data_IF_147836427014
#
_entry.id   IF_147836427014
#
_cell.length_a   1.000
_cell.length_b   1.000
_cell.length_c   1.000
_cell.angle_alpha   90.00
_cell.angle_beta   90.00
_cell.angle_gamma   90.00
#
_symmetry.space_group_name_H-M   'P 1'
#
loop_
_entity.id
_entity.type
_entity.pdbx_description
1 polymer ?
#
# COMPACT_ATOMS: atom_id res chain seq x y z
N UNK A 1 31.24 -11.44 -16.04
CA UNK A 1 32.31 -11.76 -14.76
C UNK A 1 31.12 -13.15 -13.73
N UNK A 2 30.61 -13.89 -14.77
CA UNK A 2 30.00 -15.29 -13.70
C UNK A 2 31.24 -16.08 -14.81
N UNK A 3 31.93 -15.49 -15.41
CA UNK A 3 33.07 -17.02 -15.40
C UNK A 3 34.03 -17.53 -14.59
N UNK A 4 33.77 -17.27 -12.94
CA UNK A 4 34.63 -18.02 -12.17
C UNK A 4 33.85 -19.61 -11.86
N UNK A 5 34.71 -20.43 -11.46
CA UNK A 5 34.12 -22.15 -10.84
C UNK A 5 33.67 -21.88 -9.86
N UNK A 6 33.17 -20.07 -9.27
CA UNK A 6 33.01 -20.73 -7.69
C UNK A 6 31.89 -19.73 -7.57
N UNK A 7 31.48 -19.24 -9.17
CA UNK A 7 30.01 -18.62 -8.64
C UNK A 7 28.62 -19.24 -8.17
N UNK A 8 28.56 -20.49 -7.95
CA UNK A 8 27.32 -21.49 -7.35
C UNK A 8 27.62 -21.25 -6.03
N UNK A 9 29.29 -21.30 -5.73
CA UNK A 9 29.74 -20.73 -3.92
C UNK A 9 28.89 -20.05 -3.46
N UNK A 10 29.15 -18.84 -4.03
CA UNK A 10 28.93 -17.08 -3.98
C UNK A 10 27.06 -17.20 -3.70
N UNK A 11 26.68 -17.92 -4.71
CA UNK A 11 24.91 -17.89 -4.72
C UNK A 11 24.19 -18.61 -3.46
N UNK A 12 25.03 -19.65 -3.07
CA UNK A 12 24.81 -20.82 -1.95
C UNK A 12 25.33 -19.50 -0.66
N UNK A 13 26.43 -19.05 -0.62
CA UNK A 13 26.34 -18.25 0.58
C UNK A 13 25.96 -16.95 0.96
N UNK A 14 25.70 -15.95 -0.31
CA UNK A 14 24.39 -15.34 -0.03
C UNK A 14 22.96 -15.47 -0.02
N UNK A 15 22.70 -16.73 -0.19
CA UNK A 15 21.51 -17.62 0.09
C UNK A 15 21.41 -17.96 1.51
N UNK A 16 22.91 -18.55 2.00
CA UNK A 16 22.84 -18.87 3.34
C UNK A 16 22.87 -17.65 4.29
N UNK A 17 23.12 -16.56 3.99
CA UNK A 17 23.71 -15.73 4.95
C UNK A 17 22.11 -14.85 4.98
N UNK A 18 21.28 -14.58 3.58
CA UNK A 18 20.06 -14.12 3.87
C UNK A 18 19.50 -15.03 4.77
N UNK A 19 19.18 -16.93 4.71
CA UNK A 19 19.01 -17.09 5.57
C UNK A 19 18.86 -16.93 7.07
N UNK A 20 19.93 -16.90 7.36
CA UNK A 20 20.77 -16.58 8.14
C UNK A 20 20.11 -15.37 9.51
N UNK A 21 19.63 -14.13 8.48
CA UNK A 21 19.13 -12.74 8.41
C UNK A 21 17.67 -12.81 8.51
N UNK A 22 17.22 -13.38 8.01
CA UNK A 22 15.87 -13.72 7.55
C UNK A 22 15.23 -14.57 7.99
N UNK A 23 15.65 -15.87 8.54
CA UNK A 23 15.24 -17.01 8.43
C UNK A 23 14.45 -17.22 10.04
N UNK A 24 15.14 -16.70 11.32
CA UNK A 24 14.34 -16.10 12.52
C UNK A 24 13.16 -15.59 12.43
N UNK A 25 13.46 -14.85 11.48
CA UNK A 25 11.61 -13.65 11.25
C UNK A 25 10.62 -14.27 10.65
N UNK A 26 11.28 -14.90 9.28
CA UNK A 26 10.20 -15.47 8.37
C UNK A 26 9.81 -17.31 8.67
N UNK A 27 10.96 -18.05 9.04
CA UNK A 27 10.50 -18.87 8.76
C UNK A 27 9.52 -19.94 9.74
N UNK A 28 9.52 -19.34 11.05
CA UNK A 28 8.32 -20.00 11.91
C UNK A 28 6.77 -19.13 11.34
N UNK A 29 6.95 -18.19 10.90
CA UNK A 29 5.77 -17.65 10.31
C UNK A 29 5.51 -18.43 8.63
N UNK A 30 6.21 -18.74 8.50
CA UNK A 30 6.02 -19.29 6.55
C UNK A 30 4.45 -19.31 6.16
N UNK A 31 3.97 -19.89 7.23
CA UNK A 31 2.57 -20.59 6.94
C UNK A 31 1.54 -19.32 6.53
N UNK A 32 1.68 -18.12 7.61
CA UNK A 32 1.25 -17.39 7.74
C UNK A 32 1.24 -16.38 6.49
N UNK A 33 2.38 -16.31 6.06
CA UNK A 33 3.15 -15.39 5.13
C UNK A 33 2.25 -15.83 3.46
N UNK A 34 2.72 -17.24 3.82
CA UNK A 34 2.19 -18.16 2.57
C UNK A 34 -0.09 -17.43 2.04
N UNK A 35 -0.41 -17.98 3.50
CA UNK A 35 -1.84 -17.40 3.61
C UNK A 35 -2.11 -15.93 3.16
N UNK A 36 -1.84 -14.93 4.20
CA UNK A 36 -1.44 -13.63 3.64
C UNK A 36 -1.08 -13.07 2.04
N UNK A 37 0.15 -13.64 1.10
CA UNK A 37 0.44 -13.26 -0.02
C UNK A 37 -1.02 -14.29 -1.04
N UNK A 38 -1.21 -15.28 -0.74
CA UNK A 38 -2.78 -15.87 -1.79
C UNK A 38 -4.06 -15.19 -0.84
N UNK A 39 -4.28 -14.18 -0.08
CA UNK A 39 -4.80 -13.61 0.24
C UNK A 39 -5.04 -12.03 -0.61
N UNK A 40 -3.89 -11.35 -0.41
CA UNK A 40 -3.93 -10.07 -0.68
C UNK A 40 -3.51 -10.48 -2.33
N UNK A 41 -3.34 -11.55 -3.17
CA UNK A 41 -3.38 -11.67 -4.66
C UNK A 41 -5.09 -12.01 -5.03
N UNK A 42 -6.18 -12.70 -4.20
CA UNK A 42 -7.30 -12.54 -4.47
C UNK A 42 -7.85 -10.93 -3.96
N UNK A 43 -7.74 -10.62 -3.01
CA UNK A 43 -8.08 -8.53 -3.15
C UNK A 43 -7.61 -8.17 -4.24
N UNK A 44 -6.43 -8.64 -4.94
CA UNK A 44 -5.87 -7.60 -5.86
C UNK A 44 -6.64 -8.26 -7.71
N UNK A 45 -6.81 -9.06 -7.71
CA UNK A 45 -8.12 -9.49 -8.65
C UNK A 45 -9.01 -8.56 -8.53
N UNK A 46 -9.53 -8.09 -7.65
CA UNK A 46 -10.83 -7.85 -7.31
C UNK A 46 -10.78 -6.23 -7.41
N UNK A 47 -9.32 -5.84 -7.23
CA UNK A 47 -8.78 -4.40 -7.14
C UNK A 47 -8.86 -3.99 -8.74
N UNK A 48 -8.80 -5.36 -10.11
CA UNK A 48 -8.32 -4.87 -11.32
C UNK A 48 -6.73 -4.69 -11.59
N UNK A 49 -6.09 -5.16 -10.72
CA UNK A 49 -4.32 -5.49 -10.60
C UNK A 49 -4.44 -6.22 -12.13
N UNK A 50 -3.41 -5.97 -13.24
CA UNK A 50 -2.96 -6.89 -13.99
C UNK A 50 -2.03 -7.85 -13.77
N UNK A 51 -2.54 -9.10 -13.50
CA UNK A 51 -2.01 -10.50 -13.55
C UNK A 51 -0.66 -10.73 -14.24
N UNK A 52 -0.03 -11.65 -13.74
CA UNK A 52 1.04 -11.92 -14.15
C UNK A 52 1.46 -12.48 -15.77
N UNK A 53 -0.07 -13.16 -15.72
CA UNK A 53 -0.28 -13.88 -17.43
C UNK A 53 -0.40 -12.81 -18.47
N UNK A 54 -0.60 -11.62 -18.36
CA UNK A 54 -1.34 -10.75 -18.92
C UNK A 54 0.22 -9.94 -19.52
N UNK A 55 0.03 -9.13 -20.69
CA UNK A 55 1.05 -8.02 -20.63
C UNK A 55 1.21 -6.86 -20.26
N UNK A 56 -0.06 -6.77 -19.78
CA UNK A 56 0.22 -5.10 -18.56
C UNK A 56 0.77 -5.69 -17.55
N UNK A 57 0.40 -7.00 -17.30
CA UNK A 57 1.60 -7.05 -15.81
C UNK A 57 2.78 -7.50 -15.72
N UNK A 58 3.32 -7.65 -16.95
CA UNK A 58 4.77 -7.38 -17.43
C UNK A 58 5.27 -6.15 -17.53
N UNK A 59 4.22 -5.34 -17.82
CA UNK A 59 4.40 -3.80 -18.36
C UNK A 59 4.48 -2.84 -16.93
N UNK A 60 3.74 -3.31 -16.45
CA UNK A 60 3.71 -2.47 -14.77
C UNK A 60 4.56 -2.23 -14.24
N UNK A 61 5.62 -3.01 -14.28
CA UNK A 61 6.60 -2.26 -13.08
C UNK A 61 7.29 -1.19 -14.18
N UNK A 62 7.79 -1.71 -15.63
CA UNK A 62 8.04 -0.46 -16.32
C UNK A 62 7.62 1.12 -16.56
N UNK A 63 6.32 0.47 -15.95
CA UNK A 63 5.79 1.84 -16.16
C UNK A 63 5.38 2.59 -15.06
N UNK A 64 5.33 1.83 -13.64
CA UNK A 64 6.13 2.89 -12.83
C UNK A 64 7.17 2.93 -12.38
N UNK A 65 8.18 2.53 -13.34
CA UNK A 65 9.48 2.63 -12.93
C UNK A 65 9.55 4.86 -13.52
N UNK A 66 8.70 4.66 -14.76
CA UNK A 66 8.66 5.95 -15.57
C UNK A 66 7.64 6.77 -15.35
N UNK A 67 6.52 6.23 -14.70
CA UNK A 67 5.14 7.64 -13.98
C UNK A 67 5.25 7.60 -12.66
N UNK A 68 6.02 7.15 -11.63
CA UNK A 68 6.14 7.28 -10.37
C UNK A 68 7.24 7.14 -9.38
N UNK A 69 8.34 6.50 -10.02
CA UNK A 69 9.78 6.61 -9.35
C UNK A 69 10.75 7.30 -9.48
N UNK A 70 10.98 7.37 -10.98
CA UNK A 70 12.01 8.29 -11.42
C UNK A 70 12.08 9.31 -12.67
N UNK A 71 10.56 9.02 -13.60
CA UNK A 71 9.79 10.12 -14.47
C UNK A 71 10.83 9.50 -16.02
N UNK A 72 10.57 10.52 -16.91
CA UNK A 72 11.08 10.58 -17.86
C UNK A 72 12.74 10.87 -17.85
N UNK A 73 13.02 11.80 -17.34
CA UNK A 73 14.72 12.35 -16.99
C UNK A 73 15.20 11.19 -16.14
N UNK A 74 14.46 10.62 -15.30
CA UNK A 74 15.43 9.64 -15.00
C UNK A 74 15.59 8.24 -15.60
N UNK A 75 14.39 8.13 -16.81
CA UNK A 75 14.77 7.32 -17.15
C UNK A 75 15.79 7.12 -18.36
N UNK A 76 15.86 8.59 -18.84
CA UNK A 76 17.04 8.69 -20.01
C UNK A 76 18.06 8.74 -19.25
N UNK A 77 18.27 9.17 -17.80
CA UNK A 77 19.83 8.62 -17.30
C UNK A 77 19.96 7.59 -17.15
N UNK A 78 18.92 6.38 -16.44
CA UNK A 78 18.97 5.48 -16.54
C UNK A 78 19.72 4.63 -18.01
N UNK A 79 18.95 4.99 -18.74
CA UNK A 79 19.43 4.63 -20.49
C UNK A 79 20.99 5.10 -20.75
N UNK A 80 21.24 6.39 -20.84
CA UNK A 80 22.21 6.78 -20.97
C UNK A 80 23.58 6.15 -20.16
N UNK A 81 23.17 5.66 -19.05
CA UNK A 81 23.91 5.49 -18.15
C UNK A 81 24.61 4.07 -18.26
N UNK A 82 23.31 3.00 -19.04
CA UNK A 82 23.11 1.61 -18.98
C UNK A 82 24.47 1.75 -20.36
N UNK A 83 23.92 2.42 -21.76
CA UNK A 83 24.07 2.35 -22.85
C UNK A 83 26.09 2.89 -22.61
N UNK A 84 26.46 3.51 -21.98
CA UNK A 84 27.88 4.43 -21.00
C UNK A 84 28.39 3.11 -20.43
N UNK A 85 27.88 2.22 -19.58
CA UNK A 85 27.80 1.25 -18.91
C UNK A 85 28.74 0.20 -19.85
N UNK A 86 28.07 -0.45 -20.80
CA UNK A 86 28.08 -1.12 -21.54
C UNK A 86 29.49 -0.96 -22.25
N UNK A 87 29.26 0.37 -23.36
CA UNK A 87 30.36 1.43 -24.14
C UNK A 87 32.07 1.09 -23.15
N UNK A 88 31.81 1.12 -22.28
CA UNK A 88 32.93 1.26 -21.10
C UNK A 88 33.58 -0.22 -20.93
N UNK A 89 32.75 -1.18 -20.63
CA UNK A 89 32.44 -2.29 -20.14
C UNK A 89 32.80 -2.03 -18.81
N UNK A 90 31.87 -1.33 -17.60
CA UNK A 90 31.91 -0.83 -16.67
C UNK A 90 32.11 -2.29 -15.45
N UNK A 91 32.97 -2.22 -14.81
CA UNK A 91 32.62 -3.33 -13.66
C UNK A 91 31.62 -3.39 -13.25
N UNK A 92 31.04 -4.76 -12.87
CA UNK A 92 29.97 -5.01 -12.16
C UNK A 92 28.40 -4.34 -12.56
N UNK A 93 28.65 -4.00 -14.21
CA UNK A 93 27.17 -3.75 -14.43
C UNK A 93 26.54 -5.12 -15.08
N UNK A 94 26.56 -6.46 -15.19
CA UNK A 94 26.13 -7.72 -15.38
C UNK A 94 25.18 -7.55 -13.39
N UNK A 95 26.04 -7.26 -12.02
CA UNK A 95 25.50 -7.38 -11.26
C UNK A 95 24.46 -6.39 -11.47
N UNK A 96 24.57 -5.40 -11.30
CA UNK A 96 23.67 -4.00 -11.52
C UNK A 96 22.29 -4.65 -11.93
N UNK A 97 22.85 -5.22 -13.55
CA UNK A 97 21.70 -5.04 -14.21
C UNK A 97 20.32 -6.86 -13.54
N UNK A 98 21.28 -7.46 -12.93
CA UNK A 98 21.09 -8.81 -12.72
C UNK A 98 20.21 -8.91 -11.17
N UNK A 99 20.65 -7.99 -10.51
CA UNK A 99 19.50 -6.94 -8.76
C UNK A 99 18.46 -6.43 -9.66
N UNK A 100 18.60 -5.43 -10.50
CA UNK A 100 17.20 -4.73 -11.16
C UNK A 100 16.56 -5.59 -12.05
N UNK A 101 16.95 -6.30 -12.98
CA UNK A 101 16.08 -6.71 -13.80
C UNK A 101 15.27 -7.95 -13.37
N UNK A 102 16.42 -9.25 -12.88
CA UNK A 102 15.83 -9.77 -11.61
C UNK A 102 14.61 -9.68 -10.92
N UNK A 103 14.92 -8.64 -10.01
CA UNK A 103 14.44 -7.90 -9.21
C UNK A 103 12.48 -7.92 -9.31
N UNK A 104 12.74 -7.41 -10.66
CA UNK A 104 11.92 -6.75 -11.54
C UNK A 104 11.09 -8.24 -12.10
N UNK A 105 11.90 -9.00 -12.36
CA UNK A 105 10.68 -10.29 -12.53
C UNK A 105 10.24 -11.04 -11.58
N UNK A 106 11.22 -10.93 -10.43
CA UNK A 106 10.27 -11.43 -9.36
C UNK A 106 8.87 -10.87 -8.83
N UNK A 107 9.15 -9.55 -8.79
CA UNK A 107 8.31 -8.73 -9.09
C UNK A 107 6.70 -8.93 -9.62
N UNK A 108 7.13 -9.18 -10.78
CA UNK A 108 5.97 -8.90 -11.94
C UNK A 108 5.44 -10.40 -11.55
N UNK A 109 5.88 -11.50 -11.53
CA UNK A 109 5.21 -12.67 -11.06
C UNK A 109 4.50 -12.89 -9.51
N UNK A 110 4.09 -11.56 -8.73
CA UNK A 110 3.22 -10.89 -7.60
C UNK A 110 2.29 -10.74 -8.39
N UNK A 111 1.25 -11.35 -7.86
CA UNK A 111 -0.74 -11.06 -8.53
C UNK A 111 -0.60 -9.10 -8.13
N UNK A 112 -0.59 -9.30 -6.99
CA UNK A 112 -0.56 -8.04 -6.26
C UNK A 112 0.39 -6.97 -6.63
N UNK A 113 -0.08 -5.52 -7.56
CA UNK A 113 0.76 -5.03 -7.64
C UNK A 113 1.12 -3.23 -6.94
N UNK A 114 2.44 -3.38 -6.72
CA UNK A 114 2.20 -1.91 -5.53
C UNK A 114 3.35 -1.63 -5.90
N UNK A 115 3.15 0.09 -5.99
CA UNK A 115 4.47 0.52 -6.49
C UNK A 115 5.93 0.56 -5.47
N UNK A 116 5.27 0.75 -4.38
CA UNK A 116 5.98 0.00 -3.14
C UNK A 116 6.99 -0.91 -3.23
N UNK A 117 6.57 -2.46 -3.91
CA UNK A 117 7.18 -3.44 -3.99
C UNK A 117 8.49 -3.12 -5.03
N UNK A 118 8.59 -1.68 -5.91
CA UNK A 118 9.68 -1.62 -6.85
C UNK A 118 11.00 -0.88 -5.91
N UNK A 119 10.48 -0.48 -4.54
CA UNK A 119 11.72 0.51 -4.25
C UNK A 119 12.79 0.24 -3.67
N UNK A 120 13.12 -1.63 -3.30
CA UNK A 120 14.29 -1.94 -3.09
C UNK A 120 15.27 -2.11 -4.66
N UNK A 121 14.34 -2.10 -5.16
CA UNK A 121 15.30 -1.95 -7.05
C UNK A 121 15.88 -0.84 -6.91
N UNK A 122 15.70 0.51 -6.50
CA UNK A 122 15.72 1.58 -6.79
C UNK A 122 17.19 2.19 -6.59
N UNK A 123 18.12 1.38 -5.35
CA UNK A 123 19.56 1.36 -5.33
C UNK A 123 20.59 0.82 -6.71
N UNK A 124 20.18 0.31 -7.23
CA UNK A 124 20.54 -0.68 -8.88
C UNK A 124 20.27 0.22 -9.66
N UNK A 125 19.19 0.96 -9.80
CA UNK A 125 18.40 1.91 -10.90
C UNK A 125 19.77 3.09 -10.89
N UNK A 126 19.92 3.58 -9.37
CA UNK A 126 20.74 5.02 -9.58
C UNK A 126 22.13 4.91 -9.69
N UNK A 127 22.77 3.60 -9.11
CA UNK A 127 23.75 3.25 -9.62
C UNK A 127 23.93 2.91 -11.18
N UNK A 128 23.42 2.59 -11.95
CA UNK A 128 23.45 2.28 -13.53
C UNK A 128 22.81 3.36 -14.24
N UNK A 129 22.65 5.06 -14.11
CA UNK A 129 22.08 5.49 -14.22
C UNK A 129 23.04 6.86 -13.87
N UNK A 130 24.18 6.42 -13.54
CA UNK A 130 25.38 7.20 -12.86
C UNK A 130 26.65 7.23 -13.99
N UNK A 131 26.34 5.92 -14.62
CA UNK A 131 27.57 6.05 -16.04
C UNK A 131 27.04 7.33 -16.99
N UNK A 132 26.86 7.96 -17.09
CA UNK A 132 26.32 9.78 -17.75
C UNK A 132 27.20 10.85 -16.60
N UNK A 133 27.69 10.59 -15.66
CA UNK A 133 28.68 11.29 -14.62
C UNK A 133 29.82 11.05 -15.01
N UNK A 134 30.57 10.08 -15.61
CA UNK A 134 31.88 9.98 -16.42
C UNK A 134 32.03 10.30 -17.78
N UNK A 135 30.95 11.67 -18.53
CA UNK A 135 31.15 11.71 -19.54
C UNK A 135 31.16 13.30 -19.52
N UNK A 136 32.02 14.14 -20.53
CA UNK A 136 32.48 15.48 -20.84
C UNK A 136 31.38 16.22 -20.00
N UNK A 137 30.12 16.13 -20.19
CA UNK A 137 28.78 16.66 -19.51
C UNK A 137 28.39 15.93 -17.92
N UNK A 138 29.16 15.25 -17.67
CA UNK A 138 29.20 15.12 -16.50
C UNK A 138 28.86 15.83 -15.10
N UNK A 139 29.48 16.71 -14.88
CA UNK A 139 29.16 17.47 -13.82
C UNK A 139 27.71 18.78 -13.89
N UNK A 140 27.34 18.61 -15.49
CA UNK A 140 26.10 19.43 -15.43
C UNK A 140 24.89 18.22 -15.65
N UNK A 141 24.97 17.38 -16.09
CA UNK A 141 24.09 16.47 -15.53
C UNK A 141 23.89 16.49 -14.22
N UNK A 142 25.13 15.95 -13.27
CA UNK A 142 24.79 15.88 -12.02
C UNK A 142 24.26 17.11 -11.27
N UNK A 143 24.74 18.15 -11.68
CA UNK A 143 23.70 19.37 -10.99
C UNK A 143 22.14 19.59 -11.61
N UNK A 144 21.63 19.02 -12.37
CA UNK A 144 20.82 19.03 -13.14
C UNK A 144 19.90 17.69 -12.57
N UNK A 145 20.53 17.09 -12.28
CA UNK A 145 20.06 15.45 -11.88
C UNK A 145 19.68 15.96 -10.27
N UNK A 146 20.14 16.46 -9.80
CA UNK A 146 20.16 17.37 -8.36
C UNK A 146 19.43 18.17 -8.14
N UNK A 147 19.18 19.23 -8.81
CA UNK A 147 18.30 20.65 -9.21
C UNK A 147 16.87 19.61 -9.35
N UNK A 148 16.83 18.63 -10.51
CA UNK A 148 15.65 17.70 -10.53
C UNK A 148 14.90 17.05 -9.20
N UNK A 149 15.49 16.03 -8.40
CA UNK A 149 15.47 15.29 -7.65
C UNK A 149 15.29 16.50 -6.70
N UNK A 150 15.79 17.64 -5.69
CA UNK A 150 15.57 18.54 -5.11
C UNK A 150 13.67 19.44 -5.34
N UNK A 151 13.41 19.99 -6.53
CA UNK A 151 12.37 19.92 -7.35
C UNK A 151 11.24 18.55 -6.92
N UNK A 152 11.43 17.59 -7.33
CA UNK A 152 10.68 16.25 -7.16
C UNK A 152 10.35 16.02 -5.58
N UNK A 153 11.43 16.06 -5.09
CA UNK A 153 11.32 16.02 -3.29
C UNK A 153 10.60 17.02 -2.72
N UNK A 154 10.37 18.34 -3.21
CA UNK A 154 9.90 19.47 -2.63
C UNK A 154 8.10 19.34 -3.08
N UNK A 155 8.09 18.80 -4.30
CA UNK A 155 6.61 18.23 -4.48
C UNK A 155 5.93 17.31 -3.75
N UNK A 156 6.75 16.25 -3.68
CA UNK A 156 6.31 15.61 -3.14
C UNK A 156 5.90 15.89 -1.34
N UNK A 157 6.99 16.30 -1.13
CA UNK A 157 7.20 17.14 0.26
C UNK A 157 6.47 18.18 0.68
N UNK A 158 5.13 18.49 -0.03
CA UNK A 158 4.65 19.77 -0.13
C UNK A 158 5.03 21.10 0.29
N UNK A 159 6.26 21.11 -0.02
CA UNK A 159 6.77 22.27 -0.01
C UNK A 159 6.50 22.99 -1.00
N UNK A 160 6.03 22.87 -2.60
CA UNK A 160 5.32 23.69 -3.46
C UNK A 160 4.02 23.34 -3.28
N UNK A 161 2.79 24.51 -3.89
CA UNK A 161 1.23 24.29 -4.08
C UNK A 161 1.75 23.07 -5.13
N UNK A 162 -0.10 22.30 -5.11
CA UNK A 162 -0.25 21.02 -5.93
C UNK A 162 -0.46 22.22 -7.39
N UNK A 163 0.32 21.26 -8.04
CA UNK A 163 0.96 21.79 -9.63
C UNK A 163 0.00 21.15 -10.91
N UNK A 164 0.06 21.69 -11.87
CA UNK A 164 -0.32 20.29 -13.19
C UNK A 164 0.74 19.38 -13.89
N UNK A 165 0.22 18.19 -14.13
CA UNK A 165 0.82 17.49 -14.15
C UNK A 165 1.71 17.86 -15.78
N UNK A 166 2.91 17.99 -15.97
CA UNK A 166 3.85 18.32 -16.82
C UNK A 166 4.33 16.92 -17.55
N UNK A 167 3.67 16.84 -19.14
CA UNK A 167 4.42 15.37 -19.75
C UNK A 167 4.58 15.56 -20.76
N UNK A 168 5.96 15.18 -21.37
CA UNK A 168 6.86 14.96 -22.33
C UNK A 168 6.71 13.96 -22.70
N UNK A 169 6.14 13.72 -24.44
CA UNK A 169 6.19 12.07 -25.17
C UNK A 169 5.28 11.57 -24.52
N UNK A 170 3.78 11.77 -24.17
CA UNK A 170 3.03 11.14 -22.90
C UNK A 170 3.64 10.59 -21.98
N UNK A 171 4.65 10.63 -21.32
CA UNK A 171 5.42 10.50 -20.16
C UNK A 171 5.55 11.13 -19.29
N UNK A 172 5.07 11.35 -18.18
CA UNK A 172 5.54 12.41 -17.08
C UNK A 172 6.59 12.86 -16.61
N UNK A 173 6.87 14.20 -16.52
CA UNK A 173 8.77 15.10 -16.39
C UNK A 173 8.91 15.03 -14.56
N UNK A 174 7.68 15.34 -13.84
CA UNK A 174 7.51 15.70 -12.86
C UNK A 174 6.06 15.38 -12.05
N UNK A 175 6.56 14.74 -10.39
CA UNK A 175 5.48 14.07 -10.05
C UNK A 175 4.34 14.80 -9.71
N UNK A 176 3.17 14.22 -10.07
CA UNK A 176 2.02 14.44 -9.32
C UNK A 176 1.48 14.83 -8.18
N UNK A 177 1.58 15.42 -7.51
CA UNK A 177 1.20 15.68 -6.10
C UNK A 177 0.17 14.95 -5.83
N UNK A 178 -1.29 15.00 -5.95
CA UNK A 178 -2.10 14.09 -5.83
C UNK A 178 -2.37 12.63 -6.02
N UNK A 179 -1.49 11.88 -6.44
CA UNK A 179 -1.24 10.39 -6.63
C UNK A 179 -0.84 9.35 -5.48
N UNK A 180 0.09 10.12 -4.96
CA UNK A 180 1.30 9.42 -4.12
C UNK A 180 1.20 9.93 -2.71
N UNK A 181 0.76 11.15 -2.26
CA UNK A 181 0.54 11.04 -1.02
C UNK A 181 -0.36 12.06 -1.33
N UNK A 182 -1.33 12.29 0.75
CA UNK A 182 -2.16 13.08 0.85
C UNK A 182 -1.53 14.13 1.55
N UNK A 183 -1.51 15.91 1.48
CA UNK A 183 -1.06 16.26 2.19
C UNK A 183 -1.25 15.86 3.74
N UNK A 184 -0.28 16.60 4.81
CA UNK A 184 -0.82 16.17 6.26
C UNK A 184 -2.01 16.91 6.41
N UNK A 185 -3.06 16.07 6.44
CA UNK A 185 -4.31 16.27 7.58
C UNK A 185 -4.33 16.38 8.59
N UNK A 186 -4.22 17.84 8.73
CA UNK A 186 -4.59 18.72 10.06
C UNK A 186 -5.81 17.85 11.42
N UNK A 187 -5.20 16.88 12.42
CA UNK A 187 -5.45 15.77 12.46
C UNK A 187 -6.67 15.85 12.86
N UNK A 188 -8.02 15.66 12.37
CA UNK A 188 -9.23 16.14 13.16
C UNK A 188 -10.72 14.69 13.29
N UNK A 189 -9.51 13.80 12.75
CA UNK A 189 -10.31 12.23 13.34
C UNK A 189 -10.28 12.40 14.17
N UNK A 190 -11.15 11.90 14.77
CA UNK A 190 -11.51 11.94 16.19
C UNK A 190 -11.16 9.96 17.09
N UNK A 191 -10.40 9.37 16.05
CA UNK A 191 -10.69 8.02 16.25
C UNK A 191 -10.03 7.75 17.57
N UNK A 192 -9.69 8.20 18.41
CA UNK A 192 -9.16 7.46 20.33
C UNK A 192 -10.18 7.72 20.44
N UNK A 193 -11.00 9.02 20.54
CA UNK A 193 -12.77 9.05 21.38
C UNK A 193 -13.79 8.56 21.03
N UNK A 194 -13.69 8.08 19.20
CA UNK A 194 -15.04 6.88 18.51
C UNK A 194 -14.31 5.77 19.03
N UNK A 195 -13.24 5.09 19.01
CA UNK A 195 -12.80 4.32 19.50
C UNK A 195 -13.73 3.48 21.25
N UNK A 196 -13.03 4.81 21.98
CA UNK A 196 -13.56 4.60 23.33
C UNK A 196 -15.21 5.03 23.50
N UNK A 197 -15.76 5.30 22.50
CA UNK A 197 -17.31 5.45 22.69
C UNK A 197 -17.79 4.16 22.22
N UNK A 198 -17.47 3.31 21.13
CA UNK A 198 -17.79 2.09 20.86
C UNK A 198 -17.52 1.41 21.72
N UNK A 199 -16.57 1.23 22.50
CA UNK A 199 -16.30 0.38 23.40
C UNK A 199 -17.28 0.46 24.57
N UNK A 200 -17.35 1.86 25.07
CA UNK A 200 -18.35 2.27 26.05
C UNK A 200 -19.78 1.63 25.45
N UNK A 201 -20.26 0.79 24.22
CA UNK A 201 -21.73 1.12 24.16
C UNK A 201 -21.67 -0.77 24.02
N UNK A 202 -20.35 -1.32 23.76
CA UNK A 202 -20.04 -2.79 23.92
C UNK A 202 -20.62 -3.71 24.79
N UNK A 203 -21.99 -4.79 24.66
CA UNK A 203 -22.65 -5.30 25.40
C UNK A 203 -21.34 -6.21 26.29
N UNK A 204 -20.23 -6.39 26.33
CA UNK A 204 -19.98 -7.82 26.48
C UNK A 204 -18.27 -7.33 26.76
N UNK A 205 -17.87 -7.98 27.79
CA UNK A 205 -16.19 -7.97 28.14
C UNK A 205 -15.75 -8.70 26.39
N UNK A 206 -15.63 -9.28 25.92
CA UNK A 206 -15.10 -9.19 24.62
C UNK A 206 -15.90 -9.02 23.49
N UNK A 207 -16.17 -7.91 22.73
CA UNK A 207 -17.33 -7.72 21.73
C UNK A 207 -16.37 -7.70 20.64
N UNK A 208 -17.28 -8.16 19.76
CA UNK A 208 -17.03 -8.43 18.23
C UNK A 208 -17.41 -7.63 17.43
N UNK A 209 -16.64 -6.93 16.86
CA UNK A 209 -16.67 -5.51 16.20
C UNK A 209 -16.57 -5.42 14.76
N UNK A 210 -17.11 -5.59 13.94
CA UNK A 210 -18.02 -5.63 12.55
C UNK A 210 -17.37 -4.12 11.77
N UNK A 211 -16.34 -4.59 11.16
CA UNK A 211 -16.41 -2.87 10.73
C UNK A 211 -16.53 -2.88 8.83
N UNK A 212 -17.52 -2.11 8.90
CA UNK A 212 -17.86 -1.99 6.72
C UNK A 212 -17.55 -0.37 6.55
N UNK A 213 -16.04 -0.50 6.88
CA UNK A 213 -16.02 0.66 5.97
C UNK A 213 -14.29 0.90 5.87
N UNK A 214 -13.93 1.38 4.78
CA UNK A 214 -12.21 1.56 4.62
C UNK A 214 -11.45 2.76 3.91
N UNK A 215 -11.88 3.54 4.40
CA UNK A 215 -11.42 4.94 4.39
C UNK A 215 -10.09 4.92 4.57
N UNK A 216 -8.88 6.37 4.23
CA UNK A 216 -7.23 6.24 5.56
C UNK A 216 -7.25 6.70 6.36
N UNK A 217 -8.36 7.23 6.24
CA UNK A 217 -9.27 7.90 8.09
C UNK A 217 -9.71 6.86 8.96
N UNK A 218 -10.26 6.25 8.54
CA UNK A 218 -11.35 5.41 8.82
C UNK A 218 -11.81 3.56 8.68
N UNK A 219 -10.45 3.08 9.02
CA UNK A 219 -10.83 1.72 8.85
C UNK A 219 -10.21 0.41 9.52
N UNK A 220 -10.36 -0.70 9.27
CA UNK A 220 -10.17 -1.73 10.61
C UNK A 220 -8.62 -1.78 11.09
N UNK A 221 -7.80 -1.40 10.95
CA UNK A 221 -6.42 -1.75 11.18
C UNK A 221 -5.71 0.01 12.07
N UNK A 222 -6.30 0.67 11.77
CA UNK A 222 -7.11 2.03 11.87
C UNK A 222 -8.04 1.79 13.77
N UNK A 223 -8.45 1.40 13.62
CA UNK A 223 -9.61 1.03 15.32
C UNK A 223 -8.64 -0.05 16.05
N UNK A 224 -7.76 -0.61 15.21
CA UNK A 224 -7.15 -1.83 15.87
C UNK A 224 -5.76 -1.14 16.59
N UNK A 225 -5.14 -0.19 15.76
CA UNK A 225 -4.50 0.45 16.07
C UNK A 225 -4.57 1.44 17.90
N UNK A 226 -5.29 2.62 17.22
CA UNK A 226 -5.94 3.12 18.51
C UNK A 226 -6.28 2.03 19.44
N UNK A 227 -7.09 1.16 19.39
CA UNK A 227 -7.54 -0.36 20.48
C UNK A 227 -6.32 -0.22 21.90
N UNK A 228 -5.11 -0.84 20.62
CA UNK A 228 -4.00 -1.34 21.30
C UNK A 228 -3.24 -0.39 22.02
N UNK A 229 -3.07 1.00 21.30
CA UNK A 229 -2.26 1.92 21.57
C UNK A 229 -2.99 2.70 22.91
N UNK A 230 -4.01 3.21 23.21
CA UNK A 230 -4.66 4.03 24.34
C UNK A 230 -4.75 2.87 25.42
N UNK A 231 -5.30 2.23 25.50
CA UNK A 231 -4.98 0.92 27.04
C UNK A 231 -5.62 1.60 27.95
N UNK A 232 -7.21 1.97 27.44
CA UNK A 232 -7.79 2.49 28.72
C UNK A 232 -7.91 1.63 29.85
N UNK A 233 -8.04 1.97 31.24
CA UNK A 233 -7.34 1.67 32.44
C UNK A 233 -9.27 1.53 33.22
N UNK A 234 -10.06 1.93 32.32
CA UNK A 234 -11.40 2.32 32.70
C UNK A 234 -12.12 1.17 31.99
N UNK A 235 -11.88 0.75 31.07
CA UNK A 235 -12.85 -0.19 29.97
C UNK A 235 -12.31 -1.43 30.30
N UNK A 236 -13.41 -2.43 30.74
CA UNK A 236 -13.80 -4.31 30.84
C UNK A 236 -12.90 -5.12 30.29
N UNK A 237 -11.87 -4.75 28.64
CA UNK A 237 -11.18 -5.40 28.51
C UNK A 237 -10.31 -4.77 27.46
N UNK A 238 -9.47 -5.73 27.07
CA UNK A 238 -7.48 -5.30 26.40
C UNK A 238 -7.89 -5.27 24.85
N UNK A 239 -8.74 -6.05 24.61
CA UNK A 239 -8.53 -5.80 22.75
C UNK A 239 -9.95 -6.81 22.03
N UNK A 240 -10.65 -5.99 21.35
CA UNK A 240 -12.02 -6.92 20.98
C UNK A 240 -11.39 -7.71 19.58
N UNK A 241 -12.21 -8.28 19.07
CA UNK A 241 -12.20 -9.09 18.00
C UNK A 241 -12.67 -8.03 17.14
N UNK A 242 -11.92 -7.82 16.33
CA UNK A 242 -12.47 -6.59 15.00
C UNK A 242 -12.61 -7.89 13.55
N UNK A 243 -13.78 -7.63 13.20
CA UNK A 243 -14.54 -8.71 11.77
C UNK A 243 -13.88 -7.36 10.12
N UNK A 244 -13.21 -8.00 9.65
CA UNK A 244 -13.23 -7.05 7.89
C UNK A 244 -14.62 -7.62 7.47
N UNK A 245 -15.72 -6.68 7.88
CA UNK A 245 -16.54 -7.15 6.91
C UNK A 245 -16.43 -6.63 5.77
N UNK A 246 -16.16 -5.15 5.38
CA UNK A 246 -15.72 -4.50 3.98
C UNK A 246 -15.15 -5.34 3.73
N UNK A 247 -14.27 -6.77 3.73
CA UNK A 247 -13.42 -7.10 2.75
C UNK A 247 -14.00 -8.68 2.64
N UNK A 248 -14.56 -9.26 3.42
CA UNK A 248 -15.67 -10.47 3.13
C UNK A 248 -16.73 -10.23 1.73
N UNK A 249 -16.66 -11.89 0.96
CA UNK A 249 -18.27 -12.00 0.06
C UNK A 249 -19.22 -12.41 1.47
N UNK A 250 -18.80 -12.84 2.29
CA UNK A 250 -19.44 -13.46 3.56
C UNK A 250 -20.01 -12.50 4.16
N UNK A 251 -19.96 -11.56 3.82
CA UNK A 251 -20.08 -10.16 5.57
C UNK A 251 -21.17 -10.30 5.89
N UNK A 252 -22.28 -10.88 5.35
CA UNK A 252 -23.98 -10.82 5.63
C UNK A 252 -23.67 -12.16 6.76
N UNK A 253 -23.20 -13.25 6.42
CA UNK A 253 -23.29 -14.32 7.43
C UNK A 253 -21.89 -13.78 8.75
N UNK A 254 -20.86 -13.09 8.07
CA UNK A 254 -19.97 -12.70 9.22
C UNK A 254 -20.70 -11.48 9.92
N UNK A 255 -21.74 -11.11 9.90
CA UNK A 255 -22.56 -9.81 10.31
C UNK A 255 -23.01 -10.52 11.96
N UNK A 256 -23.43 -11.92 11.30
CA UNK A 256 -24.76 -12.56 12.62
C UNK A 256 -23.28 -13.40 13.46
N UNK A 257 -22.09 -12.94 13.70
CA UNK A 257 -21.26 -12.69 14.88
C UNK A 257 -20.91 -11.78 15.26
N UNK A 258 -21.43 -10.27 14.81
CA UNK A 258 -20.80 -8.86 15.58
C UNK A 258 -21.93 -8.53 16.58
N UNK A 259 -21.20 -8.10 17.71
CA UNK A 259 -22.26 -7.30 19.02
C UNK A 259 -22.08 -6.08 18.00
N UNK A 260 -21.26 -5.52 17.38
CA UNK A 260 -21.50 -3.93 17.21
C UNK A 260 -20.84 -3.93 15.82
N UNK A 261 -21.66 -2.99 14.90
CA UNK A 261 -21.26 -3.09 13.70
C UNK A 261 -20.38 -1.36 13.14
N UNK A 262 -19.63 -1.05 12.81
CA UNK A 262 -19.32 0.52 12.57
C UNK A 262 -19.34 0.45 10.75
N UNK A 263 -20.10 1.62 10.21
CA UNK A 263 -20.44 1.85 8.83
C UNK A 263 -20.20 3.26 8.74
N UNK A 264 -19.74 3.49 7.87
CA UNK A 264 -19.24 5.44 7.55
C UNK A 264 -20.71 5.61 6.40
N UNK A 265 -21.34 6.71 6.09
CA UNK A 265 -22.17 7.28 5.05
C UNK A 265 -20.68 8.70 4.40
N UNK A 266 -21.48 8.90 3.06
CA UNK A 266 -19.97 9.65 2.75
C UNK A 266 -19.39 8.66 1.51
N UNK A 267 -18.02 9.00 2.10
CA UNK A 267 -16.80 8.43 1.67
C UNK A 267 -16.71 7.20 1.77
N UNK A 268 -16.42 5.99 1.36
CA UNK A 268 -16.58 4.81 1.77
C UNK A 268 -15.27 4.07 1.63
N UNK A 269 -14.32 4.57 1.01
CA UNK A 269 -13.05 4.20 0.60
C UNK A 269 -12.83 3.60 -1.12
N UNK A 270 -11.40 2.92 -1.66
CA UNK A 270 -12.13 2.62 -3.09
C UNK A 270 -12.67 1.98 -3.44
N UNK A 271 -13.22 2.33 -4.56
CA UNK A 271 -14.01 1.88 -5.58
C UNK A 271 -14.52 0.27 -5.18
N UNK A 272 -13.28 -0.49 -5.49
CA UNK A 272 -13.44 -1.68 -5.70
C UNK A 272 -13.36 -2.33 -4.19
N UNK A 273 -12.96 -1.51 -3.14
CA UNK A 273 -13.21 -1.98 -1.78
C UNK A 273 -14.21 -1.84 -1.25
N UNK A 274 -15.63 -1.14 -1.62
CA UNK A 274 -16.65 -0.33 -1.06
C UNK A 274 -17.85 -1.14 -1.53
N UNK A 275 -17.58 -2.38 -2.73
CA UNK A 275 -18.89 -3.42 -2.71
C UNK A 275 -19.66 -4.04 -1.70
N UNK A 276 -19.34 -4.47 -0.88
CA UNK A 276 -19.60 -5.24 0.55
C UNK A 276 -20.77 -4.35 1.26
N UNK A 277 -19.92 -2.57 1.13
CA UNK A 277 -20.51 -1.81 1.90
C UNK A 277 -21.12 -0.87 1.63
N UNK A 278 -21.33 -0.48 -0.09
CA UNK A 278 -22.47 -0.64 -0.43
C UNK A 278 -24.00 -1.34 -0.25
N UNK A 279 -23.75 -2.70 -0.94
CA UNK A 279 -24.66 -3.97 -0.45
C UNK A 279 -24.89 -3.60 0.66
N UNK A 280 -24.18 -3.35 1.96
CA UNK A 280 -24.67 -3.21 3.25
C UNK A 280 -25.31 -1.80 3.63
N UNK A 281 -25.10 -1.12 3.04
CA UNK A 281 -25.91 0.72 2.55
C UNK A 281 -27.84 0.27 1.78
N UNK A 282 -27.37 -0.69 1.00
CA UNK A 282 -29.06 -1.05 -0.06
C UNK A 282 -29.69 -1.51 1.08
N UNK A 283 -28.87 -2.54 1.68
CA UNK A 283 -29.71 -3.38 2.48
C UNK A 283 -30.35 -2.46 3.84
N UNK A 284 -29.48 -1.58 4.12
CA UNK A 284 -30.03 -0.93 5.26
C UNK A 284 -31.10 -0.11 5.01
N UNK A 285 -31.14 0.28 3.57
CA UNK A 285 -32.09 1.22 2.98
C UNK A 285 -33.68 1.17 2.51
N UNK A 286 -33.25 -0.33 1.75
CA UNK A 286 -34.11 -1.43 0.73
C UNK A 286 -35.17 -2.14 1.85
N UNK A 287 -34.61 -2.98 3.18
CA UNK A 287 -34.88 -4.05 4.17
C UNK A 287 -34.49 -3.10 5.83
N UNK A 288 -34.95 -1.84 5.79
CA UNK A 288 -34.60 -1.23 7.22
C UNK A 288 -35.48 -2.02 8.51
N UNK A 289 -36.54 -2.32 7.98
CA UNK A 289 -36.79 -3.00 9.14
C UNK A 289 -36.30 -4.19 9.71
N UNK A 290 -35.58 -5.34 8.96
CA UNK A 290 -34.92 -6.29 8.97
C UNK A 290 -33.39 -5.99 9.47
N UNK A 291 -33.20 -5.13 9.62
CA UNK A 291 -31.63 -4.21 9.69
C UNK A 291 -32.17 -3.67 11.11
N UNK A 292 -33.15 -3.32 11.37
CA UNK A 292 -33.80 -2.70 12.67
C UNK A 292 -33.96 -3.54 13.55
N UNK A 293 -34.77 -4.97 13.25
CA UNK A 293 -34.88 -5.80 13.87
C UNK A 293 -33.95 -6.43 14.76
N UNK A 294 -32.52 -6.68 14.13
CA UNK A 294 -31.18 -7.08 14.30
C UNK A 294 -30.41 -6.17 15.18
N UNK A 295 -30.36 -4.58 14.65
CA UNK A 295 -29.29 -3.83 15.30
C UNK A 295 -30.07 -2.41 15.41
N UNK A 296 -29.70 -1.91 17.05
CA UNK A 296 -29.99 -0.81 16.97
C UNK A 296 -28.92 0.59 16.72
N UNK A 297 -28.85 2.08 16.19
CA UNK A 297 -28.23 2.95 15.88
C UNK A 297 -28.13 3.26 17.21
N UNK A 298 -26.69 3.16 17.86
CA UNK A 298 -26.37 3.67 19.30
C UNK A 298 -25.40 5.11 19.28
N UNK A 299 -25.05 4.93 17.90
CA UNK A 299 -23.56 6.90 17.80
C UNK A 299 -24.15 6.91 16.75
N UNK A 300 -24.06 8.13 16.27
CA UNK A 300 -23.95 8.99 14.74
C UNK A 300 -22.76 10.16 15.47
N UNK A 301 -21.69 10.09 14.59
CA UNK A 301 -20.83 11.10 14.46
C UNK A 301 -20.29 11.56 13.42
N UNK A 302 -20.22 13.05 13.52
CA UNK A 302 -19.76 13.94 11.83
C UNK A 302 -18.20 13.32 12.00
N UNK A 303 -17.84 12.93 10.55
CA UNK A 303 -16.82 12.40 10.22
C UNK A 303 -15.69 14.14 9.39
N UNK A 304 -14.94 13.93 9.13
CA UNK A 304 -14.07 15.02 8.92
C UNK A 304 -14.14 15.91 7.48
N UNK A 305 -14.70 14.74 6.43
CA UNK A 305 -14.34 14.52 5.38
C UNK A 305 -16.13 15.03 5.05
N UNK A 306 -16.98 15.15 5.90
CA UNK A 306 -18.05 15.53 5.64
C UNK A 306 -19.30 14.23 5.69
N UNK A 307 -18.38 13.21 5.98
CA UNK A 307 -19.26 12.31 6.16
C UNK A 307 -19.94 12.06 7.61
N UNK A 308 -20.36 11.13 7.90
CA UNK A 308 -21.40 10.60 9.27
C UNK A 308 -20.47 8.95 9.24
N UNK A 309 -19.78 8.82 10.51
CA UNK A 309 -20.12 7.33 11.30
C UNK A 309 -21.16 7.24 11.48
N UNK A 310 -21.50 6.05 11.74
CA UNK A 310 -22.85 5.29 12.36
C UNK A 310 -22.00 3.87 12.91
N UNK A 311 -22.57 3.77 14.70
CA UNK A 311 -22.15 2.98 15.51
C UNK A 311 -23.92 2.16 15.30
N UNK A 312 -24.10 0.64 15.15
CA UNK A 312 -24.82 -0.43 15.63
C UNK A 312 -24.35 -0.83 16.39
N UNK A 313 -25.64 -1.26 17.33
CA UNK A 313 -25.62 -2.68 18.20
C UNK A 313 -26.42 -3.77 18.52
N UNK A 314 -26.37 -4.98 18.03
CA UNK A 314 -27.02 -5.91 18.31
C UNK A 314 -28.40 -5.67 19.17
N UNK A 315 -29.34 -6.00 18.70
CA UNK A 315 -30.32 -6.06 19.58
C UNK A 315 -30.54 -7.60 20.63
N UNK A 316 -30.31 -7.36 21.67
CA UNK A 316 -30.64 -8.79 22.68
C UNK A 316 -32.00 -9.34 22.00
#
# INVERSE_FOLDING_TARGET
>A
MWRERRAPLHILLAAMVALLLAGPWYLPALGNIVAAVLESNRTAALDGDPSALTLAGWLYYWKVLGQSQIFLPGLALLAGGVAMGWGKRAPNLDFLLAWWLGGTLLLTLVWNKDPRFSAPLLPAVALLSGGLLSSRWGKGVALAGLGWGLLQFSLLGFGVPPWREVRLAGGPVLAKAAFLIHPPQPSSAPLPELVRRIYQLAPKENPVIGVLVNTPTLNLENLRYYACRERWEDLPFRMPVLRPLARSPHWREDLEGCDVVVLKRGDQGPAGHDRWIREAWDWLEEEPEEWQQRFEEVLRWPWPDGGQVLVFQRRE
#
